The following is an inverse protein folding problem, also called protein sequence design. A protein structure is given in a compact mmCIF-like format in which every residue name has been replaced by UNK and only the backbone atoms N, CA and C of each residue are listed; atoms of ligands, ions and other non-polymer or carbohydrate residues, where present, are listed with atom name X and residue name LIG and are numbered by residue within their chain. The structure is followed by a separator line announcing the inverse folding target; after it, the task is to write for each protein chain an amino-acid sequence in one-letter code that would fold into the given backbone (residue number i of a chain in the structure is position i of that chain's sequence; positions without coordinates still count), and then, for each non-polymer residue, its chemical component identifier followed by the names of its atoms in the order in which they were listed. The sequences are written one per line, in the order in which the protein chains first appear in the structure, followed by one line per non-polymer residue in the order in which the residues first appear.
data_IF_956886699326
#
_entry.id   IF_956886699326
#
_cell.length_a   1.000
_cell.length_b   1.000
_cell.length_c   1.000
_cell.angle_alpha   90.00
_cell.angle_beta   90.00
_cell.angle_gamma   90.00
#
_symmetry.space_group_name_H-M   'P 1'
#
loop_
_entity.id
_entity.type
_entity.pdbx_description
1 polymer ?
#
# COMPACT_ATOMS: atom_id res chain seq x y z
N UNK A 1 -2.73 2.85 9.54
CA UNK A 1 -2.81 2.02 8.98
C UNK A 1 -3.95 0.86 9.56
N UNK A 2 -4.50 -0.26 8.60
CA UNK A 2 -5.57 -0.44 8.79
C UNK A 2 -5.24 -2.39 9.14
N UNK A 3 -5.55 -3.08 10.15
CA UNK A 3 -5.19 -4.69 10.48
C UNK A 3 -6.33 -5.12 10.92
N UNK A 4 -6.07 -6.63 11.12
CA UNK A 4 -7.37 -7.45 11.53
C UNK A 4 -8.51 -7.57 11.14
N UNK A 5 -8.68 -7.29 9.27
CA UNK A 5 -10.00 -6.86 8.57
C UNK A 5 -10.34 -8.20 8.70
N UNK A 6 -11.90 -8.23 8.99
CA UNK A 6 -12.67 -9.87 9.04
C UNK A 6 -14.03 -8.98 8.28
N UNK A 7 -14.53 -9.78 7.25
CA UNK A 7 -15.58 -9.34 6.56
C UNK A 7 -16.55 -10.73 7.01
N UNK A 8 -18.20 -10.57 7.04
CA UNK A 8 -18.98 -11.58 7.47
C UNK A 8 -19.85 -11.31 6.51
N UNK A 9 -20.81 -12.15 6.02
CA UNK A 9 -21.89 -12.41 5.00
C UNK A 9 -22.83 -12.57 5.77
N UNK A 10 -23.81 -11.85 6.37
CA UNK A 10 -25.28 -11.76 6.32
C UNK A 10 -26.33 -11.50 5.36
N UNK A 11 -27.39 -10.78 5.83
CA UNK A 11 -28.11 -9.37 4.94
C UNK A 11 -27.19 -8.57 3.88
N UNK A 12 -26.36 -8.22 4.78
CA UNK A 12 -24.94 -6.54 3.85
C UNK A 12 -23.95 -8.00 4.38
N UNK A 13 -22.73 -7.22 3.38
CA UNK A 13 -21.54 -7.52 4.09
C UNK A 13 -20.94 -6.33 4.90
N UNK A 14 -20.65 -7.01 6.55
CA UNK A 14 -20.41 -6.40 7.67
C UNK A 14 -18.49 -6.46 7.64
N UNK A 15 -18.20 -5.26 7.63
CA UNK A 15 -16.55 -5.54 7.67
C UNK A 15 -15.84 -4.84 8.76
N UNK A 16 -15.17 -5.62 9.52
CA UNK A 16 -14.53 -5.42 11.13
C UNK A 16 -13.12 -4.61 10.73
N UNK A 17 -12.40 -4.06 11.26
CA UNK A 17 -11.27 -3.39 10.93
C UNK A 17 -10.70 -2.58 12.33
N UNK A 18 -9.12 -2.98 12.72
CA UNK A 18 -8.84 -2.00 13.16
C UNK A 18 -7.81 -1.14 12.36
N UNK A 19 -7.90 0.18 13.28
CA UNK A 19 -7.33 1.21 12.86
C UNK A 19 -6.17 1.88 13.35
N UNK A 20 -4.95 1.68 13.31
CA UNK A 20 -4.14 2.15 14.38
C UNK A 20 -3.41 3.60 13.00
N UNK A 21 -3.34 4.58 14.20
CA UNK A 21 -2.39 5.90 13.56
C UNK A 21 -1.19 6.22 14.30
N UNK A 22 -0.06 6.82 13.46
CA UNK A 22 1.21 6.67 14.55
C UNK A 22 1.39 8.11 14.86
N UNK A 23 0.26 9.38 14.39
CA UNK A 23 0.28 11.29 15.01
C UNK A 23 -1.21 11.46 15.51
N UNK A 24 -1.94 10.33 15.21
CA UNK A 24 -3.45 10.00 15.95
C UNK A 24 -4.36 11.46 15.09
N UNK A 25 -4.35 11.00 13.84
CA UNK A 25 -4.88 12.03 13.22
C UNK A 25 -6.40 11.40 12.48
N UNK A 26 -6.84 12.04 11.78
CA UNK A 26 -7.73 11.63 11.07
C UNK A 26 -7.49 11.46 9.58
N UNK A 27 -7.83 9.94 9.89
CA UNK A 27 -7.80 9.33 8.13
C UNK A 27 -8.69 9.51 7.67
N UNK A 28 -8.16 8.79 6.65
CA UNK A 28 -9.71 8.70 4.71
C UNK A 28 -9.50 7.36 4.88
N UNK A 29 -10.70 6.51 5.13
CA UNK A 29 -10.53 5.00 4.69
C UNK A 29 -11.31 4.91 3.60
N UNK A 30 -10.60 3.94 2.80
CA UNK A 30 -11.37 3.07 1.74
C UNK A 30 -11.92 1.59 1.83
N UNK A 31 -12.86 1.37 0.89
CA UNK A 31 -12.82 -0.37 1.05
C UNK A 31 -12.70 -0.65 -0.36
N UNK A 32 -11.72 -1.49 -1.05
CA UNK A 32 -12.07 -1.91 -1.97
C UNK A 32 -12.34 -3.77 -2.20
N UNK A 33 -12.77 -3.65 -3.39
CA UNK A 33 -13.50 -5.32 -3.53
C UNK A 33 -13.48 -5.93 -4.90
N UNK A 34 -12.82 -7.17 -4.42
CA UNK A 34 -11.99 -8.09 -5.46
C UNK A 34 -12.86 -9.58 -6.02
N UNK A 35 -12.84 -10.03 -6.99
CA UNK A 35 -13.67 -11.03 -7.19
C UNK A 35 -12.76 -12.05 -7.69
N UNK A 36 -11.70 -11.79 -7.86
CA UNK A 36 -10.46 -12.23 -8.61
C UNK A 36 -9.43 -13.21 -7.50
N UNK A 37 -9.28 -13.11 -6.17
CA UNK A 37 -8.46 -13.76 -5.25
C UNK A 37 -7.60 -12.64 -4.27
N UNK A 38 -7.76 -10.91 -4.84
CA UNK A 38 -7.20 -10.14 -4.38
C UNK A 38 -6.19 -9.74 -5.72
N UNK A 39 -5.99 -10.22 -6.45
CA UNK A 39 -5.51 -9.87 -8.15
C UNK A 39 -5.60 -8.58 -8.68
N UNK A 40 -6.60 -8.64 -8.93
CA UNK A 40 -7.24 -6.85 -9.35
C UNK A 40 -8.74 -6.78 -8.25
N UNK A 41 -9.02 -5.07 -8.23
CA UNK A 41 -9.74 -4.68 -7.23
C UNK A 41 -10.89 -4.00 -8.20
N UNK A 42 -11.64 -5.37 -8.67
CA UNK A 42 -12.77 -4.59 -10.12
C UNK A 42 -14.09 -4.55 -9.70
N UNK A 43 -14.38 -4.58 -8.22
CA UNK A 43 -15.36 -4.72 -8.09
C UNK A 43 -15.78 -2.76 -7.01
N UNK A 44 -16.94 -2.65 -7.99
CA UNK A 44 -17.42 -1.37 -7.62
C UNK A 44 -17.82 -1.42 -6.24
N UNK A 45 -17.19 -0.91 -5.14
CA UNK A 45 -18.46 -0.97 -4.08
C UNK A 45 -18.64 0.19 -3.38
N UNK A 46 -19.93 0.72 -3.93
CA UNK A 46 -20.69 1.57 -3.98
C UNK A 46 -21.96 1.12 -3.21
N UNK A 47 -22.51 2.35 -2.08
CA UNK A 47 -23.62 1.95 -1.07
C UNK A 47 -22.77 1.57 0.59
N UNK A 48 -21.67 2.16 0.80
CA UNK A 48 -21.36 1.92 2.25
C UNK A 48 -21.59 2.77 3.27
N UNK A 49 -21.61 2.48 4.50
CA UNK A 49 -22.50 3.27 5.57
C UNK A 49 -21.04 2.92 6.74
N UNK A 50 -20.93 3.52 8.07
CA UNK A 50 -19.82 3.03 9.02
C UNK A 50 -19.07 4.07 9.05
N UNK A 51 -17.43 3.01 9.58
CA UNK A 51 -16.07 3.61 9.45
C UNK A 51 -15.69 3.97 8.04
N UNK A 52 -16.14 4.60 7.42
CA UNK A 52 -15.73 5.04 5.80
C UNK A 52 -15.47 6.12 5.53
N UNK A 53 -14.88 6.32 4.42
CA UNK A 53 -14.67 7.96 3.76
C UNK A 53 -13.62 8.33 4.94
N UNK A 54 -13.39 9.86 4.56
CA UNK A 54 -12.84 11.21 5.32
C UNK A 54 -13.12 11.32 7.02
N UNK A 55 -12.07 11.59 7.75
CA UNK A 55 -12.79 11.81 8.89
C UNK A 55 -12.64 10.69 10.50
N UNK A 56 -11.76 9.76 10.21
CA UNK A 56 -12.00 8.55 10.57
C UNK A 56 -10.94 8.06 11.78
N UNK A 57 -10.98 8.74 13.00
CA UNK A 57 -9.85 8.60 13.73
C UNK A 57 -9.21 7.23 14.30
N UNK A 58 -8.23 6.84 14.95
CA UNK A 58 -7.99 5.56 14.92
C UNK A 58 -8.58 4.80 16.30
N UNK A 59 -8.03 3.80 16.22
CA UNK A 59 -9.21 2.42 17.32
C UNK A 59 -9.56 1.37 16.88
N UNK A 60 -9.88 0.50 17.36
CA UNK A 60 -9.99 -0.92 17.40
C UNK A 60 -11.40 -0.86 17.19
N UNK A 61 -11.86 -2.05 16.72
CA UNK A 61 -13.34 -2.83 16.06
C UNK A 61 -14.44 -1.71 15.42
N UNK A 62 -13.48 -1.27 14.37
CA UNK A 62 -14.51 -0.24 13.74
C UNK A 62 -14.98 -1.30 12.70
N UNK A 63 -16.01 -0.53 11.79
CA UNK A 63 -16.95 -1.54 11.27
C UNK A 63 -17.33 -0.64 9.84
N UNK A 64 -17.22 -1.40 8.65
CA UNK A 64 -17.86 -0.51 7.68
C UNK A 64 -18.61 -1.87 7.06
N UNK A 65 -20.28 -1.01 6.92
CA UNK A 65 -21.19 -2.04 6.43
C UNK A 65 -21.46 -1.65 4.61
N UNK A 66 -21.37 -2.51 3.96
CA UNK A 66 -21.24 -2.57 2.16
C UNK A 66 -22.88 -3.62 2.25
N UNK A 67 -23.79 -2.51 1.41
CA UNK A 67 -24.73 -2.96 0.43
C UNK A 67 -25.11 -3.82 -0.71
N UNK A 68 -23.91 -4.57 -0.71
CA UNK A 68 -23.75 -5.46 -2.32
C UNK A 68 -25.17 -5.67 -2.97
N UNK A 69 -26.07 -5.86 -2.47
CA UNK A 69 -27.45 -6.16 -2.63
C UNK A 69 -27.95 -5.29 -3.83
N UNK A 70 -27.49 -3.77 -3.29
CA UNK A 70 -28.28 -2.89 -3.56
C UNK A 70 -27.47 -2.10 -4.65
N UNK A 71 -26.05 -2.01 -4.75
CA UNK A 71 -24.80 -1.62 -5.63
C UNK A 71 -25.07 -2.37 -7.09
N UNK A 72 -25.34 -3.94 -7.12
CA UNK A 72 -25.48 -4.61 -7.96
C UNK A 72 -26.36 -5.69 -8.06
N UNK A 73 -27.63 -5.46 -8.28
CA UNK A 73 -28.69 -6.38 -8.85
C UNK A 73 -28.03 -7.09 -9.60
N UNK A 74 -27.82 -8.82 -8.73
CA UNK A 74 -27.35 -10.16 -9.75
C UNK A 74 -26.02 -10.22 -9.32
N UNK A 75 -25.35 -9.28 -7.99
CA UNK A 75 -24.19 -9.71 -7.54
C UNK A 75 -23.75 -11.20 -6.96
N UNK A 76 -23.46 -11.95 -7.66
CA UNK A 76 -23.32 -13.18 -7.21
C UNK A 76 -21.51 -13.95 -7.26
N UNK A 77 -20.51 -13.58 -6.44
CA UNK A 77 -19.41 -14.39 -6.05
C UNK A 77 -19.20 -14.76 -4.98
N UNK A 78 -18.71 -16.49 -4.87
CA UNK A 78 -18.45 -17.04 -3.95
C UNK A 78 -17.02 -16.36 -3.03
N UNK A 79 -16.69 -16.25 -3.87
CA UNK A 79 -14.83 -15.63 -3.69
C UNK A 79 -14.61 -14.54 -3.34
N UNK A 80 -15.04 -13.34 -2.75
CA UNK A 80 -14.66 -11.78 -2.80
C UNK A 80 -13.66 -11.54 -1.68
N UNK A 81 -12.68 -10.54 -2.15
CA UNK A 81 -11.74 -10.58 -1.34
C UNK A 81 -11.77 -8.84 -1.02
N UNK A 82 -11.52 -8.49 0.30
CA UNK A 82 -11.78 -7.10 0.80
C UNK A 82 -10.69 -6.61 1.15
N UNK A 83 -10.58 -5.42 0.84
CA UNK A 83 -9.41 -4.62 1.33
C UNK A 83 -9.49 -3.75 2.08
N UNK A 84 -9.35 -3.11 2.93
CA UNK A 84 -9.54 -1.62 3.47
C UNK A 84 -8.14 -0.91 3.58
N UNK A 85 -8.14 0.41 2.57
CA UNK A 85 -7.19 0.76 3.13
C UNK A 85 -7.59 2.37 3.43
N UNK A 86 -6.24 2.76 4.59
CA UNK A 86 -6.57 4.29 5.39
C UNK A 86 -5.36 4.94 4.84
N UNK A 87 -5.35 6.00 4.64
CA UNK A 87 -4.97 7.29 4.45
C UNK A 87 -4.68 8.50 5.43
N UNK A 88 -3.96 8.64 5.94
CA UNK A 88 -3.69 9.38 7.48
C UNK A 88 -3.72 11.45 6.36
N UNK A 89 -3.43 11.26 4.99
CA UNK A 89 -3.46 12.80 4.39
C UNK A 89 -1.82 13.43 4.54
N UNK A 90 -1.31 12.69 5.46
CA UNK A 90 0.52 13.33 5.88
C UNK A 90 0.62 12.59 4.80
N UNK A 91 1.29 13.63 3.79
CA UNK A 91 2.19 13.20 2.76
C UNK A 91 3.17 13.12 3.76
N UNK A 92 4.59 11.63 3.63
CA UNK A 92 5.34 11.50 4.10
C UNK A 92 6.15 13.07 4.12
N UNK A 93 7.17 12.99 5.44
CA UNK A 93 7.96 14.24 4.99
C UNK A 93 8.66 15.06 4.36
N UNK A 94 9.18 13.79 3.84
CA UNK A 94 10.02 13.13 2.21
C UNK A 94 9.34 13.58 1.06
N UNK A 95 7.96 13.57 1.17
CA UNK A 95 7.17 13.75 -0.21
C UNK A 95 6.96 12.32 -1.04
N UNK A 96 7.49 10.94 -0.50
CA UNK A 96 7.92 9.46 -1.23
C UNK A 96 6.16 9.57 -1.28
N UNK A 97 5.67 8.96 -2.58
CA UNK A 97 4.11 8.72 -2.35
C UNK A 97 4.87 6.70 -2.45
N UNK A 98 3.69 6.37 -1.14
CA UNK A 98 4.15 4.80 -1.27
C UNK A 98 2.42 3.88 -1.61
N UNK A 99 2.83 2.90 -1.92
CA UNK A 99 2.17 2.34 -2.58
C UNK A 99 1.82 0.92 -1.33
N UNK A 100 0.63 0.50 -0.78
CA UNK A 100 0.18 -1.11 0.14
C UNK A 100 0.53 -1.88 -1.21
N UNK A 101 1.20 -2.98 -0.75
CA UNK A 101 2.07 -4.45 -1.44
C UNK A 101 0.77 -5.30 -0.52
N UNK A 102 -0.75 -5.89 -0.89
CA UNK A 102 -1.34 -6.82 -0.25
C UNK A 102 0.00 -8.27 0.25
N UNK A 103 -0.28 -8.55 1.51
CA UNK A 103 -0.35 -9.78 2.32
C UNK A 103 -0.68 -11.09 1.28
N UNK A 104 0.29 -11.93 0.46
CA UNK A 104 0.09 -12.80 -0.78
C UNK A 104 0.85 -13.81 -0.65
N UNK A 105 1.08 -14.86 -1.54
CA UNK A 105 2.33 -15.50 -1.60
C UNK A 105 2.74 -15.32 -3.21
N UNK A 106 3.95 -14.86 -3.88
CA UNK A 106 4.75 -14.45 -4.58
C UNK A 106 5.46 -15.67 -5.14
N UNK A 107 5.49 -15.36 -6.34
CA UNK A 107 6.80 -16.23 -7.33
C UNK A 107 7.96 -15.58 -7.64
N UNK A 108 8.90 -15.54 -6.64
CA UNK A 108 9.87 -14.96 -7.14
C UNK A 108 11.30 -16.18 -8.07
N UNK A 109 11.69 -15.51 -8.88
CA UNK A 109 12.98 -16.33 -9.53
C UNK A 109 12.67 -15.67 -11.25
N UNK A 110 13.41 -15.78 -12.05
CA UNK A 110 13.34 -16.13 -13.61
C UNK A 110 12.71 -17.01 -14.40
N UNK A 111 11.15 -16.18 -14.36
CA UNK A 111 10.20 -17.02 -15.06
C UNK A 111 10.65 -17.28 -17.00
N UNK A 112 11.33 -16.25 -17.64
CA UNK A 112 11.65 -16.29 -18.98
C UNK A 112 13.07 -16.72 -19.37
N UNK A 113 13.79 -16.86 -18.41
CA UNK A 113 15.27 -17.80 -18.83
C UNK A 113 15.90 -16.50 -19.59
N UNK A 114 15.96 -15.97 -19.35
CA UNK A 114 16.42 -14.55 -19.94
C UNK A 114 17.72 -14.00 -18.78
N UNK A 115 17.52 -14.06 -17.19
CA UNK A 115 18.77 -14.13 -16.26
C UNK A 115 20.10 -14.92 -16.27
N UNK A 116 20.06 -14.33 -14.86
CA UNK A 116 21.60 -15.60 -14.55
C UNK A 116 20.73 -16.89 -13.77
N UNK A 117 21.94 -17.65 -13.79
CA UNK A 117 21.65 -18.73 -12.91
C UNK A 117 21.56 -18.57 -11.65
N UNK A 118 21.69 -17.67 -11.32
CA UNK A 118 21.45 -16.81 -9.85
C UNK A 118 19.89 -16.49 -9.52
N UNK A 119 19.40 -16.22 -10.56
CA UNK A 119 18.07 -15.94 -10.55
C UNK A 119 17.26 -17.22 -10.59
N UNK A 120 17.34 -18.38 -10.28
CA UNK A 120 17.11 -19.65 -10.47
C UNK A 120 17.20 -20.14 -9.22
N UNK A 121 15.96 -21.05 -8.90
CA UNK A 121 14.89 -21.58 -9.35
C UNK A 121 13.94 -20.73 -9.10
N UNK A 122 13.07 -20.41 -10.06
CA UNK A 122 11.49 -20.04 -9.35
C UNK A 122 10.60 -20.88 -8.06
N UNK A 123 10.73 -19.93 -7.18
CA UNK A 123 9.94 -20.07 -5.89
C UNK A 123 9.04 -19.73 -4.94
N UNK A 124 8.32 -20.16 -4.19
CA UNK A 124 7.16 -18.95 -3.62
C UNK A 124 7.40 -18.57 -2.37
N UNK A 125 7.26 -17.33 -2.21
CA UNK A 125 7.64 -16.57 -1.17
C UNK A 125 6.08 -16.18 0.11
N UNK A 126 5.87 -16.08 0.87
CA UNK A 126 4.69 -15.48 1.71
C UNK A 126 5.57 -14.12 2.51
N UNK A 127 4.37 -13.13 1.98
CA UNK A 127 4.61 -12.03 2.63
C UNK A 127 3.50 -11.37 3.29
N UNK A 128 4.02 -10.68 4.85
CA UNK A 128 2.78 -10.33 5.03
C UNK A 128 2.49 -9.08 4.45
N UNK A 129 1.45 -8.04 4.24
CA UNK A 129 1.30 -6.69 3.72
C UNK A 129 1.82 -5.67 4.14
N UNK A 130 2.57 -4.91 3.43
CA UNK A 130 4.00 -4.26 3.71
C UNK A 130 3.89 -2.75 2.27
N UNK A 131 4.24 -1.39 2.71
CA UNK A 131 4.37 -0.51 1.95
C UNK A 131 5.26 -0.48 1.22
N UNK A 132 5.45 0.02 -0.09
CA UNK A 132 6.64 0.69 -0.96
C UNK A 132 6.96 2.11 -1.10
N UNK A 133 7.76 2.17 -1.62
CA UNK A 133 7.48 3.93 -2.39
C UNK A 133 7.58 3.03 -4.06
N UNK A 134 6.51 3.82 -4.38
CA UNK A 134 6.21 3.55 -6.12
C UNK A 134 7.29 3.95 -6.88
N UNK A 135 8.20 5.27 -6.55
CA UNK A 135 9.44 5.18 -7.28
C UNK A 135 10.67 5.27 -6.21
N UNK A 136 12.11 5.21 -7.16
CA UNK A 136 13.56 5.11 -6.37
C UNK A 136 13.36 6.50 -5.82
N UNK A 137 14.05 6.16 -4.37
CA UNK A 137 14.54 7.34 -3.69
C UNK A 137 15.00 8.42 -4.59
N UNK A 138 14.64 9.60 -4.40
CA UNK A 138 15.02 11.21 -5.32
C UNK A 138 15.99 11.40 -4.55
N UNK A 139 17.00 12.56 -5.55
CA UNK A 139 18.42 13.09 -4.88
C UNK A 139 17.83 14.26 -4.10
N UNK A 140 16.32 14.99 -4.46
CA UNK A 140 15.81 15.88 -3.37
C UNK A 140 15.38 15.21 -2.11
N UNK A 141 14.75 13.95 -2.19
CA UNK A 141 14.49 13.45 -0.60
C UNK A 141 15.94 13.30 0.13
N UNK A 142 16.73 12.31 -0.35
CA UNK A 142 17.77 12.69 0.75
C UNK A 142 18.61 13.49 0.53
N UNK A 143 18.92 14.69 0.26
CA UNK A 143 19.29 16.07 0.34
C UNK A 143 18.33 16.63 1.89
N UNK A 144 17.30 16.59 1.64
CA UNK A 144 15.89 16.57 2.78
C UNK A 144 16.52 15.87 4.19
N UNK A 145 17.08 14.64 4.07
CA UNK A 145 17.29 13.42 4.74
C UNK A 145 18.61 13.82 5.74
N UNK A 146 19.69 14.30 4.70
CA UNK A 146 20.78 14.93 5.28
C UNK A 146 20.97 15.97 5.98
N UNK A 147 19.92 16.99 5.74
CA UNK A 147 19.66 18.64 6.33
C UNK A 147 19.14 18.30 7.66
N UNK A 148 17.91 17.43 7.72
CA UNK A 148 17.19 17.06 8.81
C UNK A 148 17.73 16.38 9.89
N UNK A 149 18.37 15.06 9.39
CA UNK A 149 19.44 14.40 10.45
C UNK A 149 20.55 15.14 10.84
N UNK A 150 21.42 15.84 9.78
CA UNK A 150 22.96 15.71 10.04
C UNK A 150 23.54 14.84 9.46
N UNK A 151 23.66 13.72 8.88
CA UNK A 151 23.84 12.26 8.53
C UNK A 151 25.05 13.19 7.52
N UNK A 152 26.38 12.77 7.86
CA UNK A 152 27.68 12.98 6.70
C UNK A 152 27.47 11.67 5.23
N UNK A 153 26.96 12.20 4.58
CA UNK A 153 27.34 11.66 3.41
C UNK A 153 28.45 11.86 3.09
N UNK A 154 29.22 10.71 2.48
CA UNK A 154 30.57 10.25 2.22
C UNK A 154 31.04 10.10 0.67
N UNK A 155 29.47 9.99 -0.20
CA UNK A 155 29.63 10.05 -1.27
C UNK A 155 30.33 10.56 -1.91
N UNK A 156 30.53 10.54 -3.72
CA UNK A 156 31.02 12.02 -4.61
C UNK A 156 29.33 12.43 -5.45
N UNK A 157 29.27 13.84 -4.91
CA UNK A 157 28.34 14.73 -5.67
C UNK A 157 28.46 14.92 -6.71
N UNK A 158 29.53 15.00 -7.48
CA UNK A 158 29.82 15.14 -8.41
C UNK A 158 29.58 14.51 -9.19
N UNK A 159 30.03 12.84 -9.12
CA UNK A 159 29.09 11.93 -9.54
C UNK A 159 27.42 11.99 -9.65
N UNK A 160 26.75 12.23 -8.72
CA UNK A 160 25.11 12.39 -8.31
C UNK A 160 24.93 13.24 -9.30
N UNK A 161 25.84 14.56 -9.64
CA UNK A 161 25.05 15.54 -10.75
C UNK A 161 25.70 15.34 -12.06
N UNK A 162 26.39 14.25 -12.52
CA UNK A 162 26.93 13.65 -13.65
C UNK A 162 24.97 12.65 -14.43
N UNK A 163 25.11 11.50 -13.68
CA UNK A 163 24.44 10.91 -13.68
C UNK A 163 22.71 10.64 -12.59
N UNK A 164 22.50 11.89 -11.86
CA UNK A 164 21.40 12.05 -11.47
C UNK A 164 20.99 13.57 -11.15
N UNK A 165 21.41 14.16 -11.78
CA UNK A 165 21.31 16.04 -12.27
C UNK A 165 20.49 16.64 -11.33
N UNK A 166 19.46 16.24 -11.51
CA UNK A 166 18.18 16.59 -10.92
C UNK A 166 17.53 16.55 -9.47
N UNK A 167 16.98 17.04 -8.70
CA UNK A 167 16.19 16.40 -7.41
C UNK A 167 15.53 15.38 -7.42
N UNK A 168 14.94 15.12 -8.43
CA UNK A 168 13.74 14.07 -9.18
C UNK A 168 14.53 13.22 -10.05
N UNK A 169 15.69 13.29 -10.08
CA UNK A 169 16.44 12.13 -10.64
C UNK A 169 16.73 10.78 -9.19
N UNK A 170 16.62 9.47 -9.55
CA UNK A 170 16.76 8.77 -8.28
C UNK A 170 18.39 8.95 -7.63
N UNK A 171 18.71 8.83 -6.45
CA UNK A 171 20.00 8.92 -6.04
C UNK A 171 20.44 7.71 -5.97
N UNK A 172 21.56 8.04 -6.87
CA UNK A 172 22.64 7.31 -6.85
C UNK A 172 24.42 7.09 -6.20
N UNK A 173 25.06 6.02 -6.33
CA UNK A 173 25.86 6.09 -5.56
C UNK A 173 26.39 6.32 -3.56
N UNK A 174 25.12 5.36 -3.27
CA UNK A 174 24.84 5.60 -1.73
C UNK A 174 25.31 4.32 -1.31
N UNK A 175 26.27 4.39 -0.10
CA UNK A 175 27.12 3.62 0.20
C UNK A 175 26.55 3.18 2.02
#
# INVERSE_FOLDING_TARGET
MATNVVAKQMRWVEITYDLDDVDDDLMKVKLLASSDGGNSFDLLVNSTEGDIGGGIASGKGKTIIWHAGQAAPNFYHTNVFFEVVADDGVKPKDRSEMILIPAGLFEMGDHFNEGSNRELPVHRVKLDAFYIDTTEVAVGQFKRFLNQTGYKYGGNWHKIDRYSPTDDHPMTYVK
#
